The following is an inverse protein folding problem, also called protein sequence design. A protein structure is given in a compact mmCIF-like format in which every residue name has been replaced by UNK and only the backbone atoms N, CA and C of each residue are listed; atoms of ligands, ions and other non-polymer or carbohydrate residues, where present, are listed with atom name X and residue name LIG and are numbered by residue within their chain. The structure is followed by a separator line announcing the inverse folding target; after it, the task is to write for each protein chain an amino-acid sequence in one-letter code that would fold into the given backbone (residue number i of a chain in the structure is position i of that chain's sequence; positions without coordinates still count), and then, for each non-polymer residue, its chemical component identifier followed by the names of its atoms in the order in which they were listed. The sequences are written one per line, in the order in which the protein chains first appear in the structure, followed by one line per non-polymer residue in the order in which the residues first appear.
data_IF_779260571590
#
_entry.id   IF_779260571590
#
_cell.length_a   1.000
_cell.length_b   1.000
_cell.length_c   1.000
_cell.angle_alpha   90.00
_cell.angle_beta   90.00
_cell.angle_gamma   90.00
#
_symmetry.space_group_name_H-M   'P 1'
#
loop_
_entity.id
_entity.type
_entity.pdbx_description
1 polymer ?
#
# COMPACT_ATOMS: atom_id res chain seq x y z
N UNK A 1 22.75 7.43 8.16
CA UNK A 1 23.04 7.26 6.76
C UNK A 1 22.11 6.09 6.88
N UNK A 2 22.14 4.59 7.01
CA UNK A 2 22.36 3.23 7.32
C UNK A 2 20.61 3.19 7.04
N UNK A 3 20.23 3.88 8.36
CA UNK A 3 18.77 3.70 8.93
C UNK A 3 18.14 4.07 7.67
N UNK A 4 18.48 5.62 7.44
CA UNK A 4 17.64 5.72 6.08
C UNK A 4 17.88 5.08 4.86
N UNK A 5 18.63 4.31 4.57
CA UNK A 5 18.51 3.51 3.67
C UNK A 5 17.99 2.25 3.75
N UNK A 6 17.90 1.39 4.54
CA UNK A 6 16.66 0.34 5.57
C UNK A 6 15.19 0.95 5.32
N UNK A 7 15.18 2.23 5.33
CA UNK A 7 13.80 2.63 6.09
C UNK A 7 13.24 3.00 4.28
N UNK A 8 13.86 3.37 2.67
CA UNK A 8 13.59 3.32 1.56
C UNK A 8 13.44 2.22 1.40
N UNK A 9 14.34 1.60 1.53
CA UNK A 9 14.33 -0.17 1.14
C UNK A 9 13.20 -0.94 1.56
N UNK A 10 13.08 -0.62 2.84
CA UNK A 10 11.27 -1.11 3.56
C UNK A 10 10.47 -0.59 2.88
N UNK A 11 10.46 0.62 2.84
CA UNK A 11 8.98 1.42 2.14
C UNK A 11 9.02 0.56 0.61
N UNK A 12 9.77 0.55 -0.17
CA UNK A 12 9.58 0.46 -1.81
C UNK A 12 9.13 -1.00 -1.49
N UNK A 13 9.69 -2.22 -0.67
CA UNK A 13 9.36 -3.41 -0.59
C UNK A 13 7.87 -3.67 -0.19
N UNK A 14 7.05 -2.54 0.79
CA UNK A 14 5.82 -2.92 1.10
C UNK A 14 4.97 -2.22 0.18
N UNK A 15 5.03 -1.14 -0.39
CA UNK A 15 3.96 -0.55 -1.64
C UNK A 15 4.36 -1.68 -2.83
N UNK A 16 5.31 -2.52 -2.79
CA UNK A 16 5.76 -3.06 -3.67
C UNK A 16 4.85 -3.92 -4.15
N UNK A 17 4.95 -4.91 -2.70
CA UNK A 17 4.15 -5.97 -2.24
C UNK A 17 2.34 -6.05 -1.72
N UNK A 18 2.26 -4.61 -1.57
CA UNK A 18 0.70 -4.39 -1.08
C UNK A 18 -0.06 -3.87 -2.42
N UNK A 19 -1.01 -4.24 -3.48
CA UNK A 19 -1.46 -3.15 -4.31
C UNK A 19 -2.78 -2.91 -4.14
N UNK A 20 -2.84 -2.62 -2.54
CA UNK A 20 -3.93 -1.73 -2.02
C UNK A 20 -3.24 -0.45 -1.61
N UNK A 21 -1.94 0.02 -1.63
CA UNK A 21 -1.37 1.28 -1.59
C UNK A 21 -0.68 2.41 -2.35
N UNK A 22 -1.35 3.69 -2.04
CA UNK A 22 -1.05 4.27 -2.99
C UNK A 22 -0.21 5.35 -2.41
N UNK A 23 0.33 5.18 -0.97
CA UNK A 23 1.14 6.13 -0.60
C UNK A 23 1.55 5.48 0.17
N UNK A 24 2.16 5.30 1.40
CA UNK A 24 2.39 5.24 3.18
C UNK A 24 3.16 6.60 3.82
N UNK A 25 3.22 6.41 5.26
CA UNK A 25 3.79 7.21 5.54
C UNK A 25 4.86 6.44 6.82
N UNK A 26 6.46 6.69 7.39
CA UNK A 26 6.59 6.22 8.18
C UNK A 26 7.61 7.20 8.74
N UNK A 27 8.37 6.99 9.94
CA UNK A 27 8.76 7.80 10.59
C UNK A 27 10.88 7.08 10.56
N UNK A 28 11.48 7.79 10.94
CA UNK A 28 13.13 7.20 11.48
C UNK A 28 13.28 8.24 12.08
N UNK A 29 14.25 7.21 12.85
CA UNK A 29 14.47 7.74 14.50
C UNK A 29 15.89 7.42 14.59
N UNK A 30 17.44 8.85 14.57
CA UNK A 30 18.56 9.10 14.71
C UNK A 30 18.65 9.61 15.61
N UNK A 31 18.93 8.70 16.81
CA UNK A 31 19.59 9.27 18.49
C UNK A 31 18.15 10.03 18.70
N UNK A 32 18.07 11.72 18.98
CA UNK A 32 16.55 12.13 19.49
C UNK A 32 16.39 13.40 18.36
N UNK A 33 16.73 12.84 17.07
CA UNK A 33 16.68 13.08 16.05
C UNK A 33 15.24 12.26 15.02
N UNK A 34 14.13 12.73 14.71
CA UNK A 34 12.81 12.69 14.06
C UNK A 34 12.62 13.12 12.42
N UNK A 35 12.33 12.25 11.76
CA UNK A 35 12.00 12.79 10.06
C UNK A 35 10.99 11.80 10.11
N UNK A 36 9.56 12.50 9.60
CA UNK A 36 8.29 11.94 9.54
C UNK A 36 8.53 11.90 7.89
N UNK A 37 8.37 10.22 7.01
CA UNK A 37 8.09 10.36 5.98
C UNK A 37 7.16 10.05 5.32
N UNK A 38 6.97 10.79 4.29
CA UNK A 38 5.66 11.16 2.98
C UNK A 38 5.91 9.70 1.58
N UNK A 39 5.80 8.53 1.94
CA UNK A 39 5.78 8.01 0.33
C UNK A 39 4.61 7.85 -0.85
N UNK A 40 4.65 8.27 -2.02
CA UNK A 40 3.88 7.90 -2.89
C UNK A 40 4.63 6.94 -3.81
N UNK A 41 4.07 6.80 -4.96
CA UNK A 41 4.41 6.47 -6.43
C UNK A 41 5.21 7.07 -7.47
N UNK A 42 4.54 8.23 -7.17
CA UNK A 42 5.07 9.57 -7.81
C UNK A 42 6.45 10.14 -7.12
N UNK A 43 6.43 10.74 -6.20
CA UNK A 43 7.71 11.37 -5.33
C UNK A 43 7.53 10.83 -3.67
N UNK A 44 8.76 11.11 -2.76
CA UNK A 44 8.80 11.27 -1.49
C UNK A 44 9.14 12.79 -1.07
N UNK A 45 8.47 12.71 0.17
CA UNK A 45 8.66 13.85 1.10
C UNK A 45 9.09 13.67 2.77
N UNK A 46 9.76 14.20 2.97
CA UNK A 46 10.13 14.43 4.33
C UNK A 46 9.82 15.52 5.40
N UNK A 47 9.54 15.66 6.88
CA UNK A 47 9.22 16.86 7.01
C UNK A 47 10.54 17.25 7.85
N UNK A 48 10.54 18.66 8.74
CA UNK A 48 12.05 18.95 8.82
C UNK A 48 12.51 18.48 10.06
N UNK A 49 13.23 18.21 10.38
CA UNK A 49 13.70 17.29 11.66
C UNK A 49 13.61 18.02 12.55
N UNK A 50 13.05 17.10 14.18
CA UNK A 50 12.40 17.69 15.31
C UNK A 50 13.46 17.20 16.03
N UNK A 51 13.21 17.16 17.30
CA UNK A 51 14.01 16.45 18.31
C UNK A 51 12.91 16.04 19.28
N UNK A 52 12.57 14.67 19.71
CA UNK A 52 12.09 14.48 20.15
C UNK A 52 12.05 14.28 21.57
N UNK A 53 13.36 14.54 22.55
CA UNK A 53 14.06 15.11 23.80
C UNK A 53 13.43 16.51 23.78
N UNK A 54 13.39 17.32 23.29
CA UNK A 54 13.08 19.00 23.14
C UNK A 54 11.12 18.94 22.83
N UNK A 55 11.24 18.61 21.71
CA UNK A 55 9.54 18.83 21.46
C UNK A 55 8.99 17.18 21.00
N UNK A 56 7.90 16.68 21.88
CA UNK A 56 7.57 15.30 21.49
C UNK A 56 6.48 15.28 21.22
N UNK A 57 5.67 16.30 20.96
CA UNK A 57 4.41 17.26 20.56
C UNK A 57 4.19 17.14 19.31
N UNK A 58 4.81 16.93 18.17
CA UNK A 58 4.65 16.37 16.79
C UNK A 58 4.42 15.26 16.39
N UNK A 59 5.83 14.49 17.60
CA UNK A 59 5.85 12.96 16.95
C UNK A 59 4.36 12.76 17.63
N UNK A 60 3.53 13.04 18.49
CA UNK A 60 2.53 12.66 19.60
C UNK A 60 1.18 13.09 18.78
N UNK A 61 0.99 14.11 18.03
CA UNK A 61 0.49 14.47 16.95
C UNK A 61 0.22 14.12 15.88
N UNK A 62 1.79 13.24 15.68
CA UNK A 62 1.53 12.23 14.10
C UNK A 62 1.01 11.14 14.53
N UNK A 63 1.25 10.19 15.73
CA UNK A 63 0.81 9.24 15.92
C UNK A 63 -0.83 9.01 16.16
N UNK A 64 -1.00 9.93 17.10
CA UNK A 64 -2.35 10.04 16.87
C UNK A 64 -3.45 10.33 16.06
N UNK A 65 -2.49 11.29 14.92
CA UNK A 65 -3.46 11.91 13.66
C UNK A 65 -3.68 10.16 13.08
N UNK A 66 -2.81 9.65 13.01
CA UNK A 66 -2.41 8.52 11.78
C UNK A 66 -3.04 7.66 12.60
N UNK A 67 -3.54 7.29 13.96
CA UNK A 67 -4.02 5.93 14.32
C UNK A 67 -5.21 6.25 14.93
N UNK A 68 -6.10 7.27 15.07
CA UNK A 68 -7.13 7.71 15.96
C UNK A 68 -8.46 8.24 15.04
N UNK A 69 -7.46 9.27 14.02
CA UNK A 69 -8.28 10.12 13.42
C UNK A 69 -8.14 9.73 11.73
N UNK A 70 -7.31 9.19 11.08
CA UNK A 70 -7.40 8.91 9.55
C UNK A 70 -7.90 7.55 9.01
N UNK A 71 -9.10 7.93 7.99
CA UNK A 71 -9.50 6.93 7.29
C UNK A 71 -8.63 6.08 6.39
N UNK A 72 -9.03 4.89 5.94
CA UNK A 72 -7.77 4.29 5.47
C UNK A 72 -7.17 5.04 4.32
N UNK A 73 -8.17 5.56 3.53
CA UNK A 73 -7.99 6.76 2.53
C UNK A 73 -6.92 7.29 2.61
N UNK A 74 -7.14 8.10 3.93
CA UNK A 74 -5.68 8.73 4.43
C UNK A 74 -4.77 8.25 4.55
N UNK A 75 -4.27 7.41 5.16
CA UNK A 75 -3.49 6.09 5.49
C UNK A 75 -3.07 6.05 4.23
N UNK A 76 -3.40 6.14 2.78
CA UNK A 76 -3.40 5.76 1.60
C UNK A 76 -3.29 4.04 0.94
N UNK A 77 -4.74 4.27 1.46
CA UNK A 77 -4.83 2.81 1.00
C UNK A 77 -6.23 2.62 -0.16
N UNK A 78 -6.15 2.23 -1.46
CA UNK A 78 -6.73 2.50 -2.40
C UNK A 78 -8.19 2.01 -1.95
N UNK A 79 -9.72 2.50 -2.02
CA UNK A 79 -10.70 2.74 -1.75
C UNK A 79 -11.40 1.68 -2.89
N UNK A 80 -10.51 1.28 -4.15
CA UNK A 80 -11.08 0.46 -5.45
C UNK A 80 -10.39 -0.88 -5.11
N UNK A 81 -9.69 -1.10 -4.05
CA UNK A 81 -8.83 -2.26 -4.09
C UNK A 81 -9.09 -2.74 -2.67
N UNK A 82 -9.91 -3.67 -2.57
CA UNK A 82 -9.63 -4.60 -1.09
C UNK A 82 -9.36 -5.68 -0.96
N UNK A 83 -8.36 -5.88 0.25
CA UNK A 83 -7.92 -7.17 0.20
C UNK A 83 -8.77 -8.19 1.11
N UNK A 84 -8.94 -9.34 0.76
CA UNK A 84 -9.87 -10.69 1.38
C UNK A 84 -9.06 -11.83 1.65
N UNK A 85 -9.65 -12.60 2.63
CA UNK A 85 -8.93 -14.02 2.87
C UNK A 85 -10.05 -14.50 2.41
N UNK A 86 -9.85 -16.06 1.76
CA UNK A 86 -10.53 -17.24 1.67
C UNK A 86 -10.53 -18.20 2.89
N UNK A 87 -11.28 -18.64 3.29
CA UNK A 87 -11.68 -19.78 3.77
C UNK A 87 -10.08 -20.77 4.19
N UNK A 88 -9.54 -21.02 3.01
CA UNK A 88 -8.50 -21.28 2.98
C UNK A 88 -7.00 -20.75 3.39
N UNK A 89 -7.52 -19.64 4.49
CA UNK A 89 -6.59 -18.63 4.68
C UNK A 89 -5.76 -17.92 3.07
N UNK A 90 -5.95 -18.17 2.25
CA UNK A 90 -5.61 -17.70 1.22
C UNK A 90 -5.47 -16.04 0.90
N UNK A 91 -4.68 -15.02 0.60
CA UNK A 91 -5.01 -13.80 0.60
C UNK A 91 -5.41 -13.59 -0.76
N UNK A 92 -6.97 -12.68 -1.09
CA UNK A 92 -7.00 -12.27 -2.84
C UNK A 92 -7.42 -10.88 -2.55
N UNK A 93 -7.18 -10.25 -3.87
CA UNK A 93 -7.47 -9.01 -3.78
C UNK A 93 -9.03 -8.87 -4.67
N UNK A 94 -10.18 -7.80 -4.37
CA UNK A 94 -11.17 -7.24 -5.33
C UNK A 94 -10.66 -5.71 -5.64
N UNK A 95 -10.99 -5.99 -7.21
CA UNK A 95 -11.03 -4.76 -7.98
C UNK A 95 -12.16 -4.05 -8.18
N UNK A 96 -12.89 -3.09 -7.80
CA UNK A 96 -13.75 -1.93 -8.66
C UNK A 96 -13.22 -1.48 -9.39
N UNK A 97 -13.91 -1.70 -10.33
CA UNK A 97 -13.72 -1.23 -11.87
C UNK A 97 -15.05 -1.01 -12.16
N UNK A 98 -15.28 0.36 -12.98
CA UNK A 98 -16.54 1.24 -13.14
C UNK A 98 -17.97 0.54 -12.65
N UNK A 99 -17.88 0.02 -11.44
CA UNK A 99 -19.00 -0.40 -10.71
C UNK A 99 -18.94 -1.63 -10.41
N UNK A 100 -18.07 -2.55 -11.27
CA UNK A 100 -18.48 -3.95 -11.45
C UNK A 100 -17.22 -4.58 -10.39
N UNK A 101 -17.30 -5.14 -9.57
CA UNK A 101 -16.30 -6.24 -8.98
C UNK A 101 -15.36 -7.64 -8.98
N UNK A 102 -13.78 -7.65 -9.25
CA UNK A 102 -13.55 -8.48 -9.66
C UNK A 102 -12.18 -9.31 -8.82
N UNK A 103 -12.43 -10.17 -8.95
CA UNK A 103 -11.33 -11.06 -7.79
C UNK A 103 -10.37 -11.60 -8.57
N UNK A 104 -9.05 -11.80 -7.88
CA UNK A 104 -7.88 -12.17 -8.65
C UNK A 104 -7.94 -13.66 -8.15
N UNK A 105 -7.61 -14.56 -9.36
CA UNK A 105 -7.59 -15.87 -9.15
C UNK A 105 -5.75 -16.14 -9.33
N UNK A 106 -5.51 -16.67 -7.96
CA UNK A 106 -3.94 -16.87 -7.50
C UNK A 106 -3.33 -16.06 -7.42
N UNK A 107 -2.00 -16.38 -8.09
CA UNK A 107 -0.92 -15.13 -8.37
C UNK A 107 -0.98 -14.41 -9.63
N UNK A 108 0.04 -13.02 -9.54
CA UNK A 108 0.05 -12.56 -10.39
C UNK A 108 0.55 -13.27 -11.78
N UNK A 109 0.30 -12.90 -12.90
CA UNK A 109 0.44 -13.56 -14.16
C UNK A 109 2.24 -12.80 -14.55
N UNK A 110 2.04 -11.78 -14.57
CA UNK A 110 3.32 -10.98 -14.01
C UNK A 110 3.66 -10.51 -12.81
N UNK A 111 4.47 -10.41 -12.30
CA UNK A 111 5.02 -9.24 -11.28
C UNK A 111 6.61 -8.74 -11.51
N UNK A 112 6.78 -7.61 -11.50
CA UNK A 112 8.04 -6.90 -11.74
C UNK A 112 8.36 -6.26 -10.17
N UNK A 113 9.17 -6.82 -9.61
CA UNK A 113 9.64 -6.19 -8.44
C UNK A 113 10.80 -5.14 -9.06
N UNK A 114 10.14 -3.91 -8.19
CA UNK A 114 10.69 -2.73 -8.46
C UNK A 114 11.62 -2.43 -7.10
N UNK A 115 12.85 -1.99 -7.27
CA UNK A 115 13.95 -1.89 -6.11
C UNK A 115 13.70 0.01 -5.75
N UNK A 116 12.82 0.52 -6.15
CA UNK A 116 12.53 2.00 -6.15
C UNK A 116 11.39 2.09 -5.69
N UNK A 117 11.03 2.99 -4.52
CA UNK A 117 9.64 3.69 -4.29
C UNK A 117 8.94 4.23 -5.75
N UNK A 118 9.69 5.35 -6.59
CA UNK A 118 9.22 5.76 -7.92
C UNK A 118 9.62 4.65 -8.87
N UNK A 119 9.04 4.16 -9.99
CA UNK A 119 9.28 3.24 -10.51
C UNK A 119 8.54 2.43 -11.26
N UNK A 120 9.00 1.53 -12.11
CA UNK A 120 7.76 0.59 -12.59
C UNK A 120 7.77 -0.50 -11.85
N UNK A 121 6.85 -1.03 -11.08
CA UNK A 121 6.28 -2.28 -10.49
C UNK A 121 4.32 -2.65 -11.34
N UNK A 122 4.21 -3.04 -12.40
CA UNK A 122 2.88 -3.09 -12.59
C UNK A 122 2.82 -4.70 -12.33
N UNK A 123 1.83 -5.10 -11.65
CA UNK A 123 1.20 -6.40 -12.03
C UNK A 123 0.16 -6.90 -12.76
N UNK A 124 0.40 -7.77 -13.02
CA UNK A 124 -0.86 -8.41 -14.39
C UNK A 124 -1.17 -9.52 -13.45
N UNK A 125 -2.71 -9.60 -13.26
CA UNK A 125 -3.43 -10.25 -12.45
C UNK A 125 -4.44 -11.04 -13.13
N UNK A 126 -4.39 -12.13 -13.22
CA UNK A 126 -5.52 -12.87 -13.56
C UNK A 126 -7.19 -12.66 -13.00
N UNK A 127 -8.06 -12.37 -13.38
CA UNK A 127 -9.65 -12.35 -12.40
C UNK A 127 -10.71 -13.04 -13.09
N UNK A 128 -11.61 -13.10 -12.17
CA UNK A 128 -12.97 -13.15 -12.44
C UNK A 128 -14.08 -12.31 -12.10
N UNK A 129 -15.19 -12.01 -12.56
CA UNK A 129 -16.07 -11.06 -11.93
C UNK A 129 -16.58 -11.93 -10.25
N UNK A 130 -16.97 -11.07 -9.51
CA UNK A 130 -17.53 -11.56 -8.24
C UNK A 130 -18.19 -10.35 -7.84
N UNK A 131 -19.24 -10.68 -6.65
CA UNK A 131 -19.92 -9.82 -5.54
C UNK A 131 -19.08 -8.68 -4.95
N UNK A 132 -19.70 -7.82 -4.64
CA UNK A 132 -19.04 -6.97 -3.44
C UNK A 132 -18.22 -7.90 -2.43
N UNK A 133 -18.62 -8.81 -2.20
CA UNK A 133 -17.87 -9.49 -1.05
C UNK A 133 -17.25 -10.87 -1.55
N UNK A 134 -17.09 -10.91 -2.68
CA UNK A 134 -15.51 -11.49 -3.68
C UNK A 134 -16.17 -13.46 -3.63
N UNK A 135 -17.18 -13.14 -3.81
CA UNK A 135 -17.87 -14.36 -4.38
C UNK A 135 -18.21 -14.59 -5.37
N UNK A 136 -17.60 -15.79 -5.77
CA UNK A 136 -17.79 -16.14 -7.89
C UNK A 136 -18.71 -16.61 -8.74
N UNK A 137 -19.51 -16.31 -8.98
CA UNK A 137 -20.14 -16.92 -10.02
C UNK A 137 -19.57 -18.11 -10.88
N UNK A 138 -20.32 -19.26 -11.00
CA UNK A 138 -19.35 -20.04 -11.63
C UNK A 138 -20.04 -19.63 -13.06
N UNK A 139 -18.87 -20.07 -13.98
CA UNK A 139 -19.03 -20.07 -15.52
C UNK A 139 -18.66 -18.69 -15.75
N UNK A 140 -18.06 -17.25 -15.37
CA UNK A 140 -18.14 -16.24 -15.34
C UNK A 140 -16.84 -16.08 -16.14
N UNK A 141 -16.70 -15.13 -17.04
CA UNK A 141 -15.50 -14.82 -17.70
C UNK A 141 -14.09 -14.54 -16.96
N UNK A 142 -13.44 -14.76 -17.74
CA UNK A 142 -12.15 -14.48 -17.17
C UNK A 142 -11.71 -13.30 -17.61
N UNK A 143 -10.86 -12.63 -17.05
CA UNK A 143 -10.14 -10.95 -17.38
C UNK A 143 -8.66 -11.01 -17.09
N UNK A 144 -7.93 -10.04 -17.74
CA UNK A 144 -6.39 -9.66 -17.44
C UNK A 144 -6.32 -8.49 -17.05
N UNK A 145 -6.16 -7.92 -15.89
CA UNK A 145 -6.07 -6.45 -15.16
C UNK A 145 -4.79 -6.49 -15.12
N UNK A 146 -4.22 -5.15 -16.15
CA UNK A 146 -3.14 -4.38 -16.21
C UNK A 146 -3.35 -3.61 -14.65
N UNK A 147 -2.78 -3.55 -13.59
CA UNK A 147 -2.23 -2.68 -12.37
C UNK A 147 -1.06 -1.66 -12.08
N UNK A 148 -1.50 -0.79 -13.14
CA UNK A 148 -0.42 0.46 -13.35
C UNK A 148 0.06 0.98 -12.20
N UNK A 149 1.94 0.81 -11.76
CA UNK A 149 2.32 1.53 -11.16
C UNK A 149 3.04 3.30 -11.22
#
# INVERSE_FOLDING_TARGET
LQNRCQLIGGAAHYMSSDPCRLFMYSLSIEDDHVHIWYFSRSHSAHSTVFSARKDVRPLLKFIIAMRLFSTPEQLGFDPSVTRKRDNSRKLYYVYKVNGHYYRTLGKPISDYYAPTISGRATHCWMLQECTEDGEVSDGTQKHVLKDYW
#
